data_IF_591534863533
#
_entry.id   IF_591534863533
#
_cell.length_a   1.000
_cell.length_b   1.000
_cell.length_c   1.000
_cell.angle_alpha   90.00
_cell.angle_beta   90.00
_cell.angle_gamma   90.00
#
_symmetry.space_group_name_H-M   'P 1'
#
loop_
_entity.id
_entity.type
_entity.pdbx_description
1 polymer ?
#
# COMPACT_ATOMS: atom_id res chain seq x y z
N UNK A 1 -29.11 8.28 -20.39
CA UNK A 1 -27.73 7.35 -20.02
C UNK A 1 -27.45 7.26 -18.55
N UNK A 2 -27.70 6.33 -18.00
CA UNK A 2 -27.36 6.77 -16.56
C UNK A 2 -26.01 5.91 -16.10
N UNK A 3 -25.13 6.67 -16.12
CA UNK A 3 -23.74 6.50 -15.93
C UNK A 3 -23.77 5.38 -14.76
N UNK A 4 -22.89 3.69 -14.72
CA UNK A 4 -22.76 3.17 -13.82
C UNK A 4 -21.64 3.22 -12.69
N UNK A 5 -21.98 4.27 -12.06
CA UNK A 5 -20.89 4.42 -11.36
C UNK A 5 -20.19 3.45 -10.41
N UNK A 6 -18.82 3.38 -11.22
CA UNK A 6 -18.13 2.12 -10.79
C UNK A 6 -18.19 2.02 -9.15
N UNK A 7 -18.27 0.85 -8.81
CA UNK A 7 -18.14 0.34 -7.12
C UNK A 7 -16.91 0.54 -6.93
N UNK A 8 -16.91 0.99 -5.48
CA UNK A 8 -15.50 1.16 -4.83
C UNK A 8 -15.00 -0.57 -4.72
N UNK A 9 -13.82 -1.08 -5.03
CA UNK A 9 -13.13 -2.08 -4.65
C UNK A 9 -12.60 -2.19 -3.57
N UNK A 10 -12.28 -3.37 -2.72
CA UNK A 10 -11.67 -3.49 -1.32
C UNK A 10 -10.68 -4.82 -1.32
N UNK A 11 -9.44 -4.84 -1.12
CA UNK A 11 -8.97 -6.29 -1.44
C UNK A 11 -7.97 -6.00 0.33
N UNK A 12 -8.14 -7.47 0.39
CA UNK A 12 -6.97 -7.69 1.37
C UNK A 12 -5.93 -8.47 0.93
N UNK A 13 -4.60 -8.08 1.72
CA UNK A 13 -3.39 -8.86 1.50
C UNK A 13 -2.75 -9.10 3.04
N UNK A 14 -2.66 -10.30 2.99
CA UNK A 14 -2.20 -11.15 4.31
C UNK A 14 -0.68 -11.11 4.52
N UNK A 15 0.22 -11.07 6.31
CA UNK A 15 1.43 -10.48 6.03
C UNK A 15 1.91 -12.20 6.02
N UNK A 16 2.82 -11.99 5.59
CA UNK A 16 3.95 -13.57 5.44
C UNK A 16 4.87 -13.24 6.54
N UNK A 17 5.47 -14.72 7.25
CA UNK A 17 7.13 -14.85 7.92
C UNK A 17 8.10 -15.96 7.00
N UNK A 18 8.84 -15.19 7.10
CA UNK A 18 9.68 -16.57 6.34
C UNK A 18 10.27 -17.67 6.75
N UNK A 19 9.97 -18.89 6.84
CA UNK A 19 10.40 -20.22 7.48
C UNK A 19 11.97 -20.85 7.05
N UNK A 20 12.40 -20.64 6.25
CA UNK A 20 13.94 -20.85 5.66
C UNK A 20 14.18 -20.09 4.22
N UNK A 21 15.22 -20.01 4.22
CA UNK A 21 16.18 -19.06 3.06
C UNK A 21 16.20 -17.68 3.43
N UNK A 22 16.44 -16.92 4.56
CA UNK A 22 17.08 -16.03 4.61
C UNK A 22 18.65 -16.34 5.14
N UNK A 23 19.08 -15.63 4.53
CA UNK A 23 19.55 -14.53 3.67
C UNK A 23 19.38 -15.15 2.03
N UNK A 24 19.61 -16.34 1.94
CA UNK A 24 19.83 -17.42 0.67
C UNK A 24 19.37 -16.29 -0.42
N UNK A 25 17.85 -16.27 -0.08
CA UNK A 25 16.69 -15.55 -0.88
C UNK A 25 17.72 -14.19 -1.69
N UNK A 26 18.25 -13.38 -0.90
CA UNK A 26 18.97 -12.37 -1.42
C UNK A 26 19.91 -12.75 -2.93
N UNK A 27 20.34 -14.02 -3.18
CA UNK A 27 21.38 -14.44 -3.80
C UNK A 27 20.73 -15.91 -4.62
N UNK A 28 19.47 -15.40 -5.14
CA UNK A 28 18.47 -16.48 -6.10
C UNK A 28 18.35 -17.91 -5.48
N UNK A 29 18.84 -17.70 -4.38
CA UNK A 29 18.20 -18.74 -3.46
C UNK A 29 16.79 -19.26 -3.00
N UNK A 30 16.12 -20.47 -2.82
CA UNK A 30 14.67 -20.79 -2.37
C UNK A 30 14.30 -20.29 -1.48
N UNK A 31 13.04 -19.94 -0.85
CA UNK A 31 12.36 -19.41 0.12
C UNK A 31 11.22 -20.51 0.37
N UNK A 32 11.01 -21.16 1.60
CA UNK A 32 9.91 -21.14 2.06
C UNK A 32 9.00 -19.73 3.14
N UNK A 33 8.13 -19.43 2.63
CA UNK A 33 7.15 -18.62 3.02
C UNK A 33 5.78 -18.96 3.68
N UNK A 34 5.18 -18.32 4.55
CA UNK A 34 4.18 -19.04 5.35
C UNK A 34 3.16 -17.47 5.79
N UNK A 35 2.15 -17.85 4.93
CA UNK A 35 1.20 -16.68 5.67
C UNK A 35 0.57 -16.44 6.38
N UNK A 36 0.30 -15.42 7.54
CA UNK A 36 0.00 -15.54 8.77
C UNK A 36 -1.48 -14.91 8.52
N UNK A 37 -2.96 -15.09 8.84
CA UNK A 37 -4.16 -14.88 8.66
C UNK A 37 -4.33 -13.70 9.65
N UNK A 38 -3.79 -13.41 10.87
CA UNK A 38 -3.97 -12.46 11.96
C UNK A 38 -3.21 -10.87 11.55
N UNK A 39 -2.20 -10.94 10.46
CA UNK A 39 -1.71 -9.44 10.43
C UNK A 39 -2.37 -9.49 8.54
N UNK A 40 -2.89 -8.46 8.31
CA UNK A 40 -3.25 -8.00 6.77
C UNK A 40 -3.11 -6.73 6.86
N UNK A 41 -2.89 -5.91 5.55
CA UNK A 41 -3.13 -4.56 4.91
C UNK A 41 -4.88 -4.78 4.01
N UNK A 42 -5.67 -3.81 4.25
CA UNK A 42 -6.56 -3.75 3.39
C UNK A 42 -6.25 -2.20 2.70
N UNK A 43 -6.54 -2.16 1.40
CA UNK A 43 -6.38 -1.53 0.02
C UNK A 43 -7.70 -1.07 -0.38
N UNK A 44 -8.05 -0.06 -0.32
CA UNK A 44 -9.44 0.49 -1.19
C UNK A 44 -9.87 1.86 -2.35
N UNK A 45 -10.06 1.37 -3.70
CA UNK A 45 -10.03 1.66 -4.66
C UNK A 45 -11.23 2.68 -5.14
N UNK A 46 -11.72 3.93 -4.43
CA UNK A 46 -12.97 4.46 -4.56
C UNK A 46 -12.88 5.34 -6.14
N UNK A 47 -13.39 5.19 -6.77
CA UNK A 47 -13.61 6.50 -8.11
C UNK A 47 -13.84 7.79 -7.69
N UNK A 48 -13.34 8.24 -8.06
CA UNK A 48 -13.01 10.16 -7.87
C UNK A 48 -12.70 11.09 -8.93
N UNK A 49 -12.78 12.26 -9.03
CA UNK A 49 -12.21 13.10 -9.75
C UNK A 49 -10.94 12.99 -10.12
N UNK A 50 -10.31 13.09 -9.32
CA UNK A 50 -9.15 13.44 -8.84
C UNK A 50 -8.25 12.16 -8.29
N UNK A 51 -6.79 11.81 -9.15
CA UNK A 51 -6.13 11.08 -8.57
C UNK A 51 -5.72 11.57 -6.85
N UNK A 52 -5.98 10.80 -5.69
CA UNK A 52 -5.74 11.08 -4.51
C UNK A 52 -5.46 9.62 -4.02
N UNK A 53 -3.81 9.90 -3.17
CA UNK A 53 -3.27 9.01 -2.28
C UNK A 53 -3.73 9.31 -1.14
N UNK A 54 -4.87 8.86 -0.21
CA UNK A 54 -5.45 9.23 0.87
C UNK A 54 -4.21 8.78 2.01
N UNK A 55 -3.78 9.18 3.07
CA UNK A 55 -2.84 9.32 4.40
C UNK A 55 -3.69 8.71 5.32
N UNK A 56 -3.55 7.60 5.67
CA UNK A 56 -3.81 6.78 6.69
C UNK A 56 -3.34 7.78 8.06
N UNK A 57 -4.68 8.00 8.90
CA UNK A 57 -4.84 9.00 10.01
C UNK A 57 -4.17 9.17 11.46
N UNK A 58 -3.31 7.31 11.10
CA UNK A 58 -2.55 7.23 12.60
C UNK A 58 -1.25 6.86 11.43
N UNK A 59 -1.23 6.31 10.77
CA UNK A 59 -0.01 5.79 10.50
C UNK A 59 0.66 6.90 9.56
N UNK A 60 0.56 7.77 8.63
CA UNK A 60 0.92 8.70 8.22
C UNK A 60 1.07 9.99 8.74
N UNK A 61 1.35 10.14 9.80
CA UNK A 61 1.04 11.56 10.76
C UNK A 61 2.47 12.23 10.29
N UNK A 62 1.71 13.66 9.83
CA UNK A 62 2.73 14.96 9.57
C UNK A 62 2.37 16.07 10.48
N UNK A 63 1.60 15.96 11.36
CA UNK A 63 1.24 16.44 12.24
C UNK A 63 1.49 16.22 13.56
N UNK A 64 1.95 17.35 14.35
CA UNK A 64 2.37 16.69 15.82
C UNK A 64 2.04 17.70 17.01
N UNK A 65 1.97 17.13 18.13
CA UNK A 65 1.41 18.63 19.12
C UNK A 65 2.48 19.09 19.93
N UNK A 66 4.02 18.32 19.55
CA UNK A 66 4.91 18.70 20.07
C UNK A 66 6.23 17.96 19.53
N UNK A 67 7.69 18.20 19.45
CA UNK A 67 8.79 17.53 19.52
C UNK A 67 9.39 16.28 19.89
N UNK A 68 8.57 15.96 21.04
CA UNK A 68 9.05 14.66 22.24
C UNK A 68 7.46 13.67 21.45
N UNK A 69 6.03 14.35 20.84
CA UNK A 69 5.33 13.23 20.14
C UNK A 69 6.12 12.89 19.28
N UNK A 70 6.80 13.78 18.36
CA UNK A 70 7.43 13.41 17.26
C UNK A 70 8.14 12.48 17.34
N UNK A 71 9.05 12.58 18.02
CA UNK A 71 10.35 11.71 18.41
C UNK A 71 9.96 10.06 18.89
N UNK A 72 8.68 10.44 19.86
CA UNK A 72 8.54 9.14 20.42
C UNK A 72 7.35 8.16 19.41
N UNK A 73 6.88 8.86 18.11
CA UNK A 73 6.32 8.36 17.21
C UNK A 73 7.24 7.61 15.98
N UNK A 74 8.08 8.35 15.83
CA UNK A 74 9.43 8.06 15.38
C UNK A 74 10.21 6.69 15.59
N UNK A 75 10.34 7.03 17.01
CA UNK A 75 11.29 5.80 17.55
C UNK A 75 10.72 4.70 18.03
N UNK A 76 9.29 4.33 17.41
CA UNK A 76 8.18 3.23 17.92
C UNK A 76 7.68 2.30 16.65
N UNK A 77 7.62 3.82 15.43
CA UNK A 77 6.88 3.22 14.07
C UNK A 77 7.73 3.71 12.84
N UNK A 78 8.81 4.28 13.20
CA UNK A 78 9.65 5.02 11.99
C UNK A 78 9.45 6.42 11.17
N UNK A 79 9.44 6.43 10.36
CA UNK A 79 9.96 7.95 9.50
C UNK A 79 8.46 7.86 8.09
N UNK A 80 8.68 6.18 7.75
CA UNK A 80 7.79 6.46 6.36
C UNK A 80 6.20 5.26 7.18
N UNK A 81 5.19 5.82 6.33
CA UNK A 81 3.65 5.11 6.67
C UNK A 81 3.50 4.51 5.41
N UNK A 82 2.39 3.93 4.91
CA UNK A 82 1.88 3.53 3.89
C UNK A 82 1.58 4.24 2.31
N UNK A 83 1.69 5.57 2.37
CA UNK A 83 1.08 6.48 1.62
C UNK A 83 2.51 5.73 0.52
N UNK A 84 4.05 5.67 1.02
CA UNK A 84 5.12 5.60 0.27
C UNK A 84 5.22 4.31 -0.61
N UNK A 85 4.36 3.72 0.24
CA UNK A 85 4.19 1.98 -0.48
C UNK A 85 3.21 2.27 -1.86
N UNK A 86 1.99 3.03 -1.35
CA UNK A 86 1.09 2.79 -2.55
C UNK A 86 1.78 3.44 -3.76
N UNK A 87 1.99 4.64 -3.74
CA UNK A 87 2.66 5.57 -4.63
C UNK A 87 3.89 5.00 -5.67
N UNK A 88 4.35 3.62 -4.80
CA UNK A 88 5.38 2.88 -5.50
C UNK A 88 4.34 2.17 -6.47
N UNK A 89 3.47 1.60 -6.12
CA UNK A 89 2.99 0.20 -6.20
C UNK A 89 2.28 1.22 -7.99
N UNK A 90 1.28 2.19 -7.44
CA UNK A 90 0.73 2.87 -8.82
C UNK A 90 2.00 3.06 -10.06
N UNK A 91 3.38 3.07 -9.40
CA UNK A 91 4.31 3.19 -10.27
C UNK A 91 4.65 2.20 -10.91
N UNK A 92 4.70 0.88 -10.17
CA UNK A 92 5.11 0.12 -10.58
C UNK A 92 4.49 -0.36 -12.11
N UNK A 93 3.15 -0.55 -11.61
CA UNK A 93 1.70 -1.02 -12.04
C UNK A 93 1.55 -0.42 -13.96
N UNK A 94 1.50 1.20 -12.97
CA UNK A 94 1.78 2.09 -14.41
C UNK A 94 2.75 1.83 -15.66
N UNK A 95 4.21 1.19 -15.03
CA UNK A 95 5.07 0.86 -16.16
C UNK A 95 4.94 -0.36 -16.63
N UNK A 96 4.82 -1.49 -15.45
CA UNK A 96 4.23 -2.51 -16.22
C UNK A 96 3.30 -2.32 -17.08
N UNK A 97 2.24 -2.19 -17.20
CA UNK A 97 1.23 -1.65 -17.97
C UNK A 97 1.53 -0.82 -19.64
N UNK A 98 2.45 -0.26 -19.65
CA UNK A 98 2.95 0.53 -20.17
C UNK A 98 4.15 -0.25 -21.14
N UNK A 99 4.94 -1.43 -20.45
CA UNK A 99 5.86 -2.22 -21.05
C UNK A 99 5.48 -3.68 -22.16
N UNK A 100 4.13 -3.80 -20.99
CA UNK A 100 3.18 -5.14 -21.50
C UNK A 100 2.26 -4.62 -22.83
N UNK A 101 2.15 -3.37 -23.22
CA UNK A 101 1.18 -2.56 -23.98
C UNK A 101 -0.25 -2.54 -23.25
N UNK A 102 -0.62 -2.44 -21.85
CA UNK A 102 -1.83 -3.21 -21.45
C UNK A 102 -2.25 -1.71 -21.77
N UNK A 103 -3.55 -1.17 -22.20
CA UNK A 103 -4.43 -0.15 -22.01
C UNK A 103 -4.69 0.07 -20.61
N UNK A 104 -4.36 0.89 -20.09
CA UNK A 104 -5.58 1.66 -18.54
C UNK A 104 -6.30 2.34 -19.15
N UNK A 105 -7.77 2.43 -18.64
CA UNK A 105 -8.61 3.38 -18.52
C UNK A 105 -8.42 4.61 -17.94
N UNK A 106 -9.11 5.65 -18.85
CA UNK A 106 -8.17 7.23 -18.08
C UNK A 106 -8.79 7.92 -16.86
N UNK A 107 -9.94 7.06 -15.86
CA UNK A 107 -10.63 7.52 -14.61
C UNK A 107 -9.74 7.39 -13.46
N UNK A 108 -9.77 8.99 -13.31
CA UNK A 108 -9.44 8.92 -11.54
C UNK A 108 -9.58 8.06 -10.59
N UNK A 109 -9.01 7.75 -9.61
CA UNK A 109 -9.60 6.95 -8.06
C UNK A 109 -8.50 7.91 -6.88
N UNK A 110 -9.55 7.28 -5.27
CA UNK A 110 -8.76 7.72 -4.06
C UNK A 110 -8.52 6.13 -3.92
N UNK A 111 -6.81 6.16 -3.46
CA UNK A 111 -6.51 5.27 -2.84
C UNK A 111 -6.23 5.05 -1.10
N UNK A 112 -6.62 4.32 -0.45
CA UNK A 112 -6.94 4.45 0.86
C UNK A 112 -5.69 3.09 1.65
N UNK A 113 -5.56 2.80 2.31
CA UNK A 113 -5.20 1.40 3.34
C UNK A 113 -5.67 1.78 4.63
N UNK A 114 -5.32 0.34 5.48
CA UNK A 114 -6.04 0.05 6.80
C UNK A 114 -4.50 -1.05 6.92
N UNK A 115 -4.52 -1.34 8.63
CA UNK A 115 -3.80 -2.06 8.67
C UNK A 115 -4.13 -2.77 10.21
N UNK A 116 -4.23 -3.52 10.54
CA UNK A 116 -4.14 -4.13 11.99
C UNK A 116 -2.83 -5.01 12.53
#
# INVERSE_FOLDING_TARGET
MVEQVAAAIEHKAYARIGLLGNPSDVYNGNTISLSVSNFWATVKLDPSDQLVIRPHPIHDLVQFDSIDHLVNRLQSEGYYGGVRLLMAICKIFYRYCKTSNIALHGGNFTLSYDTN
#
